data_IF_771925186849
#
_entry.id   IF_771925186849
#
_cell.length_a   1.000
_cell.length_b   1.000
_cell.length_c   1.000
_cell.angle_alpha   90.00
_cell.angle_beta   90.00
_cell.angle_gamma   90.00
#
_symmetry.space_group_name_H-M   'P 1'
#
loop_
_entity.id
_entity.type
_entity.pdbx_description
1 polymer ?
#
# COMPACT_ATOMS: atom_id res chain seq x y z
N UNK A 1 24.33 4.46 22.41
CA UNK A 1 23.41 4.73 21.65
C UNK A 1 22.64 3.17 21.39
N UNK A 2 21.59 3.14 21.54
CA UNK A 2 20.73 2.19 21.15
C UNK A 2 20.74 2.03 19.59
N UNK A 3 21.28 0.69 19.38
CA UNK A 3 20.74 0.95 17.61
C UNK A 3 19.28 1.55 16.80
N UNK A 4 19.16 2.31 16.23
CA UNK A 4 17.91 2.30 15.67
C UNK A 4 17.15 1.30 15.02
N UNK A 5 15.62 0.43 15.78
CA UNK A 5 14.72 -0.17 14.96
C UNK A 5 14.70 -0.17 13.41
N UNK A 6 14.54 -1.08 12.70
CA UNK A 6 14.10 -0.84 11.00
C UNK A 6 12.43 -0.16 11.11
N UNK A 7 12.12 -0.12 12.12
CA UNK A 7 10.63 0.95 12.15
C UNK A 7 11.02 1.84 12.39
N UNK A 8 11.90 2.34 13.17
CA UNK A 8 12.08 3.65 13.19
C UNK A 8 12.72 4.57 12.04
N UNK A 9 13.48 3.56 11.36
CA UNK A 9 14.24 4.40 10.22
C UNK A 9 13.30 4.65 9.05
N UNK A 10 12.11 3.67 9.06
CA UNK A 10 11.19 3.50 8.01
C UNK A 10 10.17 4.29 8.15
N UNK A 11 9.94 4.92 10.05
CA UNK A 11 9.23 5.99 10.02
C UNK A 11 9.99 7.11 10.02
N UNK A 12 11.39 7.50 9.98
CA UNK A 12 12.34 8.51 9.79
C UNK A 12 11.86 8.89 8.67
N UNK A 13 12.10 7.92 7.64
CA UNK A 13 12.13 8.46 6.04
C UNK A 13 11.03 8.99 5.55
N UNK A 14 9.91 8.01 6.32
CA UNK A 14 8.10 8.12 5.89
C UNK A 14 8.20 9.97 5.90
N UNK A 15 8.80 10.15 7.35
CA UNK A 15 8.33 12.09 7.66
C UNK A 15 8.92 12.66 6.53
N UNK A 16 10.43 12.52 6.58
CA UNK A 16 11.23 13.06 5.13
C UNK A 16 10.33 13.33 4.06
N UNK A 17 9.96 11.86 3.72
CA UNK A 17 8.99 12.11 2.18
C UNK A 17 7.85 12.65 2.30
N UNK A 18 7.24 12.49 3.22
CA UNK A 18 5.81 13.68 3.61
C UNK A 18 5.93 15.29 3.53
N UNK A 19 6.81 15.54 4.21
CA UNK A 19 7.27 17.15 4.21
C UNK A 19 7.60 17.53 2.81
N UNK A 20 8.64 16.77 2.09
CA UNK A 20 9.02 16.99 0.55
C UNK A 20 7.90 16.63 -0.37
N UNK A 21 6.65 16.26 0.08
CA UNK A 21 5.48 15.60 -0.85
C UNK A 21 4.38 16.89 -0.61
N UNK A 22 4.33 17.20 0.43
CA UNK A 22 3.71 18.43 1.19
C UNK A 22 4.00 19.79 0.79
N UNK A 23 5.30 19.97 0.29
CA UNK A 23 6.32 21.39 -0.22
C UNK A 23 5.58 21.03 -2.30
N UNK A 24 5.47 20.07 -2.75
CA UNK A 24 5.23 19.35 -3.87
C UNK A 24 3.15 19.79 -4.21
N UNK A 25 2.57 19.08 -3.28
CA UNK A 25 1.15 19.41 -3.26
C UNK A 25 0.99 19.85 -1.97
N UNK A 26 -0.03 21.04 -1.64
CA UNK A 26 -0.11 21.16 -0.44
C UNK A 26 -1.46 20.97 -0.77
N UNK A 27 -1.51 20.67 1.42
CA UNK A 27 -2.80 19.52 1.59
C UNK A 27 -4.62 20.06 1.42
N UNK A 28 -4.60 21.12 0.67
CA UNK A 28 -5.96 21.75 0.30
C UNK A 28 -6.20 21.15 -0.97
N UNK A 29 -4.87 21.03 -1.60
CA UNK A 29 -5.61 20.52 -3.20
C UNK A 29 -5.56 19.24 -2.98
N UNK A 30 -4.85 18.04 -2.55
CA UNK A 30 -4.98 17.08 -2.22
C UNK A 30 -6.31 16.74 -2.17
N UNK A 31 -6.87 17.21 -0.98
CA UNK A 31 -8.09 16.84 -0.34
C UNK A 31 -9.11 17.30 -1.44
N UNK A 32 -9.23 18.52 -2.30
CA UNK A 32 -9.63 18.43 -3.64
C UNK A 32 -9.56 17.82 -4.25
N UNK A 33 -8.52 17.13 -4.79
CA UNK A 33 -8.67 15.58 -5.78
C UNK A 33 -8.71 14.79 -4.96
N UNK A 34 -8.33 14.14 -3.72
CA UNK A 34 -9.44 13.06 -3.15
C UNK A 34 -11.26 13.32 -3.60
N UNK A 35 -11.76 14.31 -3.11
CA UNK A 35 -12.96 14.13 -3.24
C UNK A 35 -13.36 14.73 -4.94
N UNK A 36 -12.53 14.33 -5.30
CA UNK A 36 -13.11 14.31 -6.66
C UNK A 36 -12.77 13.15 -6.99
N UNK A 37 -12.51 12.50 -6.70
CA UNK A 37 -12.54 10.68 -7.00
C UNK A 37 -14.01 10.08 -7.21
N UNK A 38 -13.64 8.86 -7.66
CA UNK A 38 -15.23 7.89 -7.74
C UNK A 38 -15.16 7.58 -6.02
N UNK A 39 -16.48 7.01 -5.69
CA UNK A 39 -16.42 6.08 -4.40
C UNK A 39 -15.62 5.69 -4.29
N UNK A 40 -14.99 5.51 -3.25
CA UNK A 40 -14.37 3.55 -2.42
C UNK A 40 -14.86 2.50 -2.57
N UNK A 41 -14.39 1.50 -3.09
CA UNK A 41 -14.97 -0.15 -2.92
C UNK A 41 -15.30 -0.47 -1.38
N UNK A 42 -15.90 -0.80 -1.02
CA UNK A 42 -16.41 -1.53 0.30
C UNK A 42 -15.46 -2.29 0.57
N UNK A 43 -14.43 -2.01 1.02
CA UNK A 43 -13.58 -2.95 1.67
C UNK A 43 -13.42 -4.01 2.57
N UNK A 44 -14.61 -3.53 3.65
CA UNK A 44 -14.66 -3.95 5.00
C UNK A 44 -15.86 -5.63 4.04
N UNK A 45 -17.12 -5.20 3.51
CA UNK A 45 -17.95 -5.97 3.03
C UNK A 45 -17.11 -7.25 2.37
N UNK A 46 -16.28 -6.84 1.46
CA UNK A 46 -15.52 -7.65 0.97
C UNK A 46 -14.87 -8.95 1.48
N UNK A 47 -14.47 -7.91 3.17
CA UNK A 47 -14.05 -9.63 3.86
C UNK A 47 -14.86 -10.03 4.84
N UNK A 48 -16.17 -9.26 5.17
CA UNK A 48 -16.89 -10.01 6.38
C UNK A 48 -18.11 -10.49 5.35
N UNK A 49 -18.60 -10.50 4.32
CA UNK A 49 -19.69 -10.77 3.31
C UNK A 49 -19.12 -12.01 2.60
N UNK A 50 -17.97 -12.73 2.53
CA UNK A 50 -17.91 -13.49 1.47
C UNK A 50 -17.78 -14.67 2.15
N UNK A 51 -17.70 -15.89 1.14
CA UNK A 51 -17.66 -17.61 1.52
C UNK A 51 -16.68 -17.46 2.35
N UNK A 52 -16.67 -18.64 3.11
CA UNK A 52 -16.28 -18.96 4.13
C UNK A 52 -14.48 -18.58 4.37
N UNK A 53 -13.47 -18.23 3.28
CA UNK A 53 -11.97 -17.29 3.38
C UNK A 53 -12.19 -15.91 2.96
N UNK A 54 -11.83 -15.50 3.13
CA UNK A 54 -11.25 -13.71 2.96
C UNK A 54 -10.12 -13.50 2.82
N UNK A 55 -9.53 -13.28 1.11
CA UNK A 55 -7.89 -13.33 1.79
C UNK A 55 -7.74 -11.55 0.93
N UNK A 56 -6.95 -11.34 1.58
CA UNK A 56 -6.01 -9.94 0.89
C UNK A 56 -4.90 -10.45 0.35
N UNK A 57 -4.65 -10.52 -0.82
CA UNK A 57 -3.11 -10.73 -1.95
C UNK A 57 -2.60 -9.44 -1.68
N UNK A 58 -1.42 -9.61 -0.71
CA UNK A 58 -0.04 -8.26 -0.94
C UNK A 58 0.54 -8.14 -2.42
N UNK A 59 0.91 -7.64 -2.80
CA UNK A 59 1.97 -7.31 -3.69
C UNK A 59 2.69 -6.99 -3.25
N UNK A 60 4.14 -7.71 -3.04
CA UNK A 60 5.28 -7.31 -2.47
C UNK A 60 6.70 -7.97 -3.24
N UNK A 61 7.54 -6.44 -4.14
CA UNK A 61 8.45 -7.05 -4.72
C UNK A 61 9.84 -7.58 -3.81
N UNK A 62 9.78 -6.86 -2.30
CA UNK A 62 10.98 -6.88 -1.32
C UNK A 62 10.62 -6.62 -0.06
N UNK A 63 11.37 -7.31 0.62
CA UNK A 63 10.80 -6.97 2.40
C UNK A 63 12.29 -6.60 3.12
N UNK A 64 12.65 -6.16 4.07
CA UNK A 64 14.49 -5.47 4.81
C UNK A 64 14.75 -7.44 5.50
N UNK A 65 13.79 -8.74 5.60
CA UNK A 65 13.91 -10.00 6.54
C UNK A 65 14.71 -10.71 5.01
N UNK A 66 13.18 -10.37 4.03
CA UNK A 66 13.92 -11.62 2.95
C UNK A 66 14.65 -11.28 2.03
N UNK A 67 14.47 -9.70 1.58
CA UNK A 67 15.35 -9.46 0.34
C UNK A 67 14.50 -8.82 -0.57
N UNK A 68 15.06 -9.11 -1.90
CA UNK A 68 13.85 -9.21 -3.61
C UNK A 68 13.05 -10.81 -3.11
N UNK A 69 11.58 -10.47 -2.95
CA UNK A 69 10.86 -11.74 -3.10
C UNK A 69 10.66 -11.85 -4.20
N UNK A 70 10.54 -11.20 -5.36
CA UNK A 70 10.02 -10.91 -7.11
C UNK A 70 10.99 -9.87 -7.88
N UNK A 71 11.95 -10.44 -8.21
CA UNK A 71 12.40 -9.67 -9.64
C UNK A 71 11.71 -9.06 -10.74
N UNK A 72 10.86 -9.59 -11.21
CA UNK A 72 9.85 -9.74 -12.32
C UNK A 72 8.72 -9.43 -11.85
N UNK A 73 8.34 -7.99 -11.52
CA UNK A 73 7.21 -7.66 -10.88
C UNK A 73 6.22 -6.58 -10.99
N UNK A 74 5.61 -7.24 -12.29
CA UNK A 74 4.30 -7.17 -13.38
C UNK A 74 2.85 -6.43 -12.21
N UNK A 75 2.75 -4.83 -11.55
CA UNK A 75 1.39 -4.83 -10.61
C UNK A 75 0.65 -5.39 -11.09
N UNK A 76 0.29 -5.10 -12.56
CA UNK A 76 -0.88 -5.41 -13.19
C UNK A 76 -1.47 -6.72 -13.54
N UNK A 77 0.02 -7.51 -13.87
CA UNK A 77 -0.66 -9.00 -14.14
C UNK A 77 -0.97 -9.57 -12.96
N UNK A 78 0.03 -9.16 -11.61
CA UNK A 78 -0.67 -9.74 -10.64
C UNK A 78 -1.60 -9.59 -9.68
N UNK A 79 -2.17 -8.05 -9.89
CA UNK A 79 -3.33 -8.16 -9.60
C UNK A 79 -4.48 -8.67 -10.20
N UNK A 80 -4.05 -9.07 -11.22
CA UNK A 80 -5.22 -9.58 -12.16
C UNK A 80 -4.88 -10.63 -11.53
N UNK A 81 -3.99 -11.70 -11.46
CA UNK A 81 -3.96 -12.85 -11.61
C UNK A 81 -4.51 -13.10 -9.91
N UNK A 82 -4.35 -12.30 -8.45
CA UNK A 82 -5.20 -12.23 -7.26
C UNK A 82 -6.50 -12.74 -7.42
N UNK A 83 -7.62 -11.55 -8.25
CA UNK A 83 -8.52 -11.24 -8.40
C UNK A 83 -9.04 -12.56 -9.45
N UNK A 84 -8.29 -13.24 -10.25
CA UNK A 84 -8.97 -13.95 -10.90
C UNK A 84 -8.66 -15.67 -10.44
N UNK A 85 -8.31 -15.85 -9.06
CA UNK A 85 -8.46 -16.67 -8.13
C UNK A 85 -8.92 -16.49 -7.04
N UNK A 86 -9.69 -15.72 -6.80
CA UNK A 86 -10.46 -16.17 -5.47
C UNK A 86 -10.18 -14.34 -4.62
N UNK A 87 -9.17 -13.53 -4.79
CA UNK A 87 -8.72 -12.43 -3.58
C UNK A 87 -9.46 -11.12 -4.27
#
# INVERSE_FOLDING_TARGET
MPEQSFLSRIAAHKQAEVRAAQQRTPLAALAAAAQAQAAPRDFMRALTTGPNLALIAELKKASPSAGVLRADFDVTQLARSYAAHGA
#
